data_IF_048011417040
#
_entry.id   IF_048011417040
#
_cell.length_a   1.000
_cell.length_b   1.000
_cell.length_c   1.000
_cell.angle_alpha   90.00
_cell.angle_beta   90.00
_cell.angle_gamma   90.00
#
_symmetry.space_group_name_H-M   'P 1'
#
loop_
_entity.id
_entity.type
_entity.pdbx_description
1 polymer ?
#
# COMPACT_ATOMS: atom_id res chain seq x y z
N UNK A 1 15.71 5.30 6.76
CA UNK A 1 14.68 5.89 6.29
C UNK A 1 14.31 7.03 7.46
N UNK A 2 14.87 7.62 8.37
CA UNK A 2 14.99 8.72 8.96
C UNK A 2 15.17 9.75 8.20
N UNK A 3 16.32 9.76 8.19
CA UNK A 3 17.33 10.73 7.36
C UNK A 3 16.37 11.41 6.07
N UNK A 4 15.60 11.00 5.80
CA UNK A 4 14.51 11.58 4.59
C UNK A 4 13.15 11.86 5.27
N UNK A 5 13.00 11.21 6.38
CA UNK A 5 11.53 11.18 6.19
C UNK A 5 11.42 13.19 7.15
N UNK A 6 12.19 13.57 7.70
CA UNK A 6 11.90 14.14 8.20
C UNK A 6 12.81 16.13 7.66
N UNK A 7 12.77 15.58 6.34
CA UNK A 7 12.94 16.23 5.43
C UNK A 7 11.24 17.06 5.22
N UNK A 8 11.34 18.49 4.93
CA UNK A 8 9.88 19.54 4.57
C UNK A 8 9.48 19.39 3.56
N UNK A 9 10.37 18.81 2.52
CA UNK A 9 9.76 18.46 1.37
C UNK A 9 9.22 17.03 1.34
N UNK A 10 9.21 16.26 2.27
CA UNK A 10 9.08 14.45 2.22
C UNK A 10 7.54 14.68 2.98
N UNK A 11 6.96 14.59 2.33
CA UNK A 11 4.94 14.42 2.84
C UNK A 11 4.24 13.44 2.81
N UNK A 12 4.93 12.30 2.19
CA UNK A 12 4.18 11.09 2.20
C UNK A 12 5.55 9.59 2.78
N UNK A 13 4.97 8.83 2.76
CA UNK A 13 5.74 7.54 2.50
C UNK A 13 5.27 6.63 1.50
N UNK A 14 5.81 6.19 0.44
CA UNK A 14 5.58 5.35 -0.49
C UNK A 14 7.12 5.76 -1.17
N UNK A 15 6.52 5.07 -2.36
CA UNK A 15 5.07 3.99 -2.88
C UNK A 15 5.72 2.53 -2.00
N UNK A 16 4.43 2.01 -1.27
CA UNK A 16 4.83 1.14 -1.30
C UNK A 16 4.13 -0.08 -1.53
N UNK A 17 3.38 -1.12 -0.93
CA UNK A 17 2.42 -2.21 -0.81
C UNK A 17 2.52 -3.20 -1.55
N UNK A 18 1.81 -4.16 -2.50
CA UNK A 18 1.53 -5.57 -2.52
C UNK A 18 1.44 -5.47 -4.26
N UNK A 19 2.20 -6.10 -4.54
CA UNK A 19 2.18 -6.17 -6.52
C UNK A 19 2.29 -7.44 -6.66
N UNK A 20 0.92 -8.38 -6.98
CA UNK A 20 1.37 -9.96 -7.05
C UNK A 20 1.30 -10.13 -8.79
N UNK A 21 0.86 -9.17 -9.63
CA UNK A 21 1.33 -9.30 -10.97
C UNK A 21 2.40 -9.94 -11.61
N UNK A 22 3.48 -9.42 -10.89
CA UNK A 22 4.74 -9.79 -11.57
C UNK A 22 5.61 -10.90 -10.37
N UNK A 23 4.33 -12.07 -9.97
CA UNK A 23 5.45 -13.08 -9.09
C UNK A 23 6.49 -13.83 -9.72
N UNK A 24 7.66 -14.27 -9.00
CA UNK A 24 8.59 -15.22 -9.62
C UNK A 24 8.05 -16.57 -9.76
N UNK A 25 8.69 -17.95 -10.03
CA UNK A 25 8.29 -18.95 -10.17
C UNK A 25 7.79 -19.03 -8.98
N UNK A 26 6.84 -20.37 -9.21
CA UNK A 26 5.57 -21.31 -8.26
C UNK A 26 6.14 -21.44 -7.10
N UNK A 27 7.25 -21.91 -6.74
CA UNK A 27 8.13 -21.95 -5.42
C UNK A 27 8.66 -21.47 -4.98
N UNK A 28 9.13 -20.28 -5.15
CA UNK A 28 9.95 -18.18 -5.29
C UNK A 28 8.00 -17.83 -4.59
N UNK A 29 7.13 -17.75 -5.10
CA UNK A 29 6.22 -17.11 -4.68
C UNK A 29 5.65 -16.95 -3.81
N UNK A 30 5.68 -17.55 -2.67
CA UNK A 30 5.34 -17.51 -1.31
C UNK A 30 5.85 -16.93 -0.16
N UNK A 31 7.45 -16.96 -0.54
CA UNK A 31 8.47 -16.61 -0.07
C UNK A 31 8.82 -15.08 -0.24
N UNK A 32 8.06 -14.54 -1.39
CA UNK A 32 8.14 -13.30 -2.11
C UNK A 32 7.03 -12.66 -1.66
N UNK A 33 5.61 -13.05 -1.75
CA UNK A 33 4.42 -12.33 -1.20
C UNK A 33 4.96 -12.36 0.33
N UNK A 34 5.30 -13.04 1.00
CA UNK A 34 5.62 -12.74 2.53
C UNK A 34 6.38 -11.90 2.91
N UNK A 35 8.06 -11.74 2.14
CA UNK A 35 8.46 -10.58 1.84
C UNK A 35 7.88 -9.18 1.37
N UNK A 36 7.40 -9.50 0.98
CA UNK A 36 6.46 -7.80 0.75
C UNK A 36 5.39 -7.34 1.47
N UNK A 37 4.54 -8.31 2.19
CA UNK A 37 4.14 -8.45 3.72
C UNK A 37 4.54 -7.54 4.71
N UNK A 38 5.93 -8.32 4.59
CA UNK A 38 6.78 -8.01 5.90
C UNK A 38 7.42 -6.64 5.69
N UNK A 39 7.85 -6.12 4.48
CA UNK A 39 8.37 -5.04 4.27
C UNK A 39 6.83 -3.81 4.25
N UNK A 40 5.92 -4.27 3.71
CA UNK A 40 4.68 -3.67 3.62
C UNK A 40 4.24 -2.93 4.74
N UNK A 41 4.14 -4.04 5.91
CA UNK A 41 4.03 -3.71 7.27
C UNK A 41 4.80 -2.82 8.26
N UNK A 42 6.50 -3.04 7.62
CA UNK A 42 7.00 -2.05 8.56
C UNK A 42 6.86 -0.47 8.01
N UNK A 43 6.76 -0.53 6.59
CA UNK A 43 6.68 1.16 5.94
C UNK A 43 5.41 1.45 6.54
N UNK A 44 4.22 0.47 6.94
CA UNK A 44 3.04 1.09 7.46
C UNK A 44 3.21 1.64 9.08
N UNK A 45 3.61 0.86 9.65
CA UNK A 45 4.20 1.09 11.31
C UNK A 45 4.80 2.87 11.22
N UNK A 46 6.37 2.61 10.46
CA UNK A 46 6.88 3.92 9.93
C UNK A 46 6.15 4.99 9.92
N UNK A 47 5.27 4.96 8.84
CA UNK A 47 4.55 6.25 8.60
C UNK A 47 3.29 6.17 10.07
N UNK A 48 2.87 6.31 10.49
CA UNK A 48 2.06 5.93 11.83
C UNK A 48 2.97 6.69 12.95
N UNK A 49 4.40 6.25 13.14
CA UNK A 49 5.18 6.62 13.99
C UNK A 49 5.74 8.41 13.84
N UNK A 50 5.57 8.78 12.03
CA UNK A 50 5.87 9.78 12.16
C UNK A 50 4.76 10.62 11.74
N UNK A 51 3.83 10.59 11.28
CA UNK A 51 2.22 10.41 11.35
C UNK A 51 2.26 10.85 10.22
N UNK A 52 2.70 11.12 9.26
CA UNK A 52 2.45 10.79 7.66
C UNK A 52 1.94 9.87 7.00
N UNK A 53 1.39 10.39 5.55
CA UNK A 53 0.39 9.47 4.85
C UNK A 53 0.65 8.55 4.51
N UNK A 54 0.15 7.34 3.70
CA UNK A 54 0.63 6.07 2.92
C UNK A 54 0.81 6.86 1.31
N UNK A 55 1.54 6.17 0.57
CA UNK A 55 1.13 6.14 -1.11
C UNK A 55 1.02 4.82 -1.25
N UNK A 56 -0.23 4.31 -1.49
CA UNK A 56 -0.42 2.40 -1.74
C UNK A 56 -0.38 2.27 -3.03
N UNK A 57 0.18 0.95 -3.08
CA UNK A 57 0.02 0.19 -4.37
C UNK A 57 -0.49 -0.57 -4.35
N UNK A 58 -1.45 -0.93 -4.65
CA UNK A 58 -1.75 -2.42 -4.97
C UNK A 58 -2.41 -3.02 -6.48
N UNK A 59 -1.58 -4.26 -6.84
CA UNK A 59 -1.93 -5.06 -7.86
C UNK A 59 -2.05 -6.60 -7.49
N UNK A 60 -3.24 -7.08 -7.72
CA UNK A 60 -3.85 -8.32 -7.66
C UNK A 60 -3.80 -9.08 -6.32
N UNK A 61 -3.62 -8.01 -5.25
CA UNK A 61 -3.16 -8.30 -3.73
C UNK A 61 -4.40 -7.36 -2.73
N UNK A 62 -5.65 -7.41 -3.45
CA UNK A 62 -6.80 -6.92 -2.54
C UNK A 62 -6.95 -7.13 -1.42
N UNK A 63 -7.15 -8.57 -0.91
CA UNK A 63 -7.80 -9.15 -0.25
C UNK A 63 -6.43 -8.98 1.31
N UNK A 64 -4.99 -9.75 0.85
CA UNK A 64 -4.11 -9.37 1.54
C UNK A 64 -3.69 -7.59 2.00
N UNK A 65 -3.49 -6.71 0.88
CA UNK A 65 -3.65 -4.96 1.23
C UNK A 65 -5.05 -4.60 2.34
N UNK A 66 -6.16 -5.54 2.24
CA UNK A 66 -7.38 -5.19 2.95
C UNK A 66 -7.06 -5.46 4.28
N UNK A 67 -6.52 -7.03 4.54
CA UNK A 67 -6.28 -7.49 6.10
C UNK A 67 -5.61 -6.84 6.60
N UNK A 68 -4.10 -6.56 6.29
CA UNK A 68 -2.73 -5.75 6.58
C UNK A 68 -3.65 -4.58 7.36
N UNK A 69 -4.52 -3.43 6.13
CA UNK A 69 -4.66 -2.25 6.43
C UNK A 69 -5.84 -2.18 7.70
N UNK A 70 -6.67 -3.41 7.17
CA UNK A 70 -7.46 -3.14 8.89
C UNK A 70 -6.67 -3.68 10.12
N UNK A 71 -5.37 -4.43 10.11
CA UNK A 71 -4.70 -4.37 11.92
C UNK A 71 -4.22 -2.94 12.30
N UNK A 72 -4.48 -1.74 11.08
CA UNK A 72 -3.28 -0.46 11.45
C UNK A 72 -4.90 0.70 10.93
N UNK A 73 -5.37 0.87 12.16
CA UNK A 73 -6.53 1.66 12.19
C UNK A 73 -5.79 3.05 12.17
N UNK A 74 -4.94 3.22 12.30
CA UNK A 74 -4.06 4.76 12.46
C UNK A 74 -3.64 4.94 11.42
N UNK A 75 -2.94 3.85 10.31
CA UNK A 75 -2.75 4.32 9.15
C UNK A 75 -3.57 5.40 8.00
N UNK A 76 -3.42 5.84 7.18
CA UNK A 76 -4.26 7.26 6.54
C UNK A 76 -3.09 7.09 5.29
N UNK A 77 -4.42 7.46 4.04
CA UNK A 77 -3.16 8.10 2.79
C UNK A 77 -3.89 8.08 1.67
N UNK A 78 -3.16 7.06 0.51
CA UNK A 78 -4.04 7.04 -0.79
C UNK A 78 -3.71 6.09 -1.32
N UNK A 79 -4.71 5.04 -2.02
CA UNK A 79 -4.56 3.95 -2.66
C UNK A 79 -4.23 4.85 -4.53
N UNK A 80 -3.53 4.82 -4.60
CA UNK A 80 -2.96 5.43 -5.82
C UNK A 80 -3.00 3.86 -6.99
N UNK A 81 -3.98 4.93 -8.21
CA UNK A 81 -3.94 4.12 -9.16
C UNK A 81 -4.66 3.28 -8.87
N UNK A 82 -5.85 3.19 -8.86
CA UNK A 82 -7.21 2.45 -7.70
C UNK A 82 -7.88 1.98 -9.37
N UNK A 83 -7.12 0.35 -9.71
CA UNK A 83 -7.93 -0.54 -10.33
C UNK A 83 -7.99 -1.99 -9.61
N UNK A 84 -8.34 -1.72 -8.49
CA UNK A 84 -8.02 -2.90 -7.19
C UNK A 84 -9.66 -3.13 -7.25
N UNK A 85 -9.95 -4.40 -6.67
CA UNK A 85 -11.32 -4.84 -5.86
C UNK A 85 -11.99 -3.33 -5.33
N UNK A 86 -13.38 -3.23 -5.46
CA UNK A 86 -14.28 -2.53 -4.33
C UNK A 86 -14.34 -3.25 -3.10
N UNK A 87 -13.96 -4.31 -2.54
CA UNK A 87 -13.52 -4.43 -1.11
C UNK A 87 -12.83 -3.84 -0.58
N UNK A 88 -12.00 -3.07 -1.05
CA UNK A 88 -10.94 -1.62 -0.67
C UNK A 88 -11.75 -0.57 -0.24
N UNK A 89 -12.82 -0.26 -0.88
CA UNK A 89 -13.98 0.88 -0.28
C UNK A 89 -13.95 0.44 0.99
N UNK A 90 -13.88 -0.63 1.67
CA UNK A 90 -14.10 -0.06 3.52
C UNK A 90 -12.81 0.48 4.28
N UNK A 91 -11.93 1.11 3.27
CA UNK A 91 -11.15 1.87 4.17
C UNK A 91 -11.39 3.06 4.23
N UNK A 92 -12.19 3.78 3.07
CA UNK A 92 -12.56 4.95 2.54
C UNK A 92 -12.90 6.38 4.05
N UNK A 93 -12.94 5.69 5.06
CA UNK A 93 -13.07 6.74 6.50
C UNK A 93 -11.45 6.97 6.34
N UNK A 94 -10.62 6.46 5.95
CA UNK A 94 -9.18 7.25 6.36
C UNK A 94 -8.35 7.18 5.07
N UNK A 95 -8.95 6.62 4.02
CA UNK A 95 -7.62 6.38 3.00
C UNK A 95 -8.79 6.80 1.80
N UNK A 96 -8.12 7.38 0.54
CA UNK A 96 -8.35 8.18 -0.50
C UNK A 96 -7.84 7.48 -1.57
N UNK A 97 -8.92 7.20 -2.95
CA UNK A 97 -8.71 6.72 -4.08
C UNK A 97 -8.35 7.31 -5.41
N UNK A 98 -6.80 6.89 -6.09
CA UNK A 98 -6.79 8.02 -7.16
C UNK A 98 -6.93 7.38 -8.63
N UNK A 99 -7.63 7.83 -8.75
CA UNK A 99 -8.56 7.61 -10.06
C UNK A 99 -7.42 8.01 -11.11
N UNK A 100 -7.00 7.64 -12.00
CA UNK A 100 -5.95 7.82 -13.35
C UNK A 100 -6.54 7.47 -14.38
N UNK A 101 -5.86 7.53 -15.66
CA UNK A 101 -5.72 7.29 -17.01
C UNK A 101 -6.31 5.92 -17.08
N UNK A 102 -5.45 5.02 -16.11
CA UNK A 102 -5.69 3.31 -16.35
C UNK A 102 -7.01 3.07 -15.87
N UNK A 103 -7.78 3.72 -15.57
CA UNK A 103 -9.24 3.26 -15.06
C UNK A 103 -9.94 3.58 -16.08
N UNK A 104 -9.69 3.96 -17.73
CA UNK A 104 -9.95 3.90 -19.34
C UNK A 104 -9.85 2.91 -19.55
N UNK A 105 -8.93 1.94 -19.31
CA UNK A 105 -8.55 1.11 -20.27
C UNK A 105 -9.70 -0.11 -19.43
N UNK A 106 -10.07 -0.84 -20.73
CA UNK A 106 -10.65 -2.47 -20.23
C UNK A 106 -9.58 -3.66 -20.36
#
# INVERSE_FOLDING_TARGET
>A
FEKFVGHQKCVAIGECGLDYYRLPELDERENYKSKQKEIFTKQIEFSIQHNKPLIIHIREASFDSLNILKSYPKAFGVLHCFNADGMLLELSDRFYYGIGGVSTFK
#
